data_IF_528440061039
#
_entry.id   IF_528440061039
#
_cell.length_a   1.000
_cell.length_b   1.000
_cell.length_c   1.000
_cell.angle_alpha   90.00
_cell.angle_beta   90.00
_cell.angle_gamma   90.00
#
_symmetry.space_group_name_H-M   'P 1'
#
loop_
_entity.id
_entity.type
_entity.pdbx_description
1 polymer ?
#
# COMPACT_ATOMS: atom_id res chain seq x y z
N UNK A 1 7.66 19.02 22.59
CA UNK A 1 6.35 18.16 22.74
C UNK A 1 5.43 19.21 23.06
N UNK A 2 4.41 19.31 21.88
CA UNK A 2 2.93 20.18 22.85
C UNK A 2 2.23 19.38 24.08
N UNK A 3 2.34 20.00 24.97
CA UNK A 3 0.75 19.19 25.74
C UNK A 3 -0.10 19.43 25.50
N UNK A 4 -1.11 18.23 25.79
CA UNK A 4 -2.60 18.07 25.79
C UNK A 4 -3.36 19.53 25.96
N UNK A 5 -4.42 20.01 25.57
CA UNK A 5 -5.10 20.70 26.24
C UNK A 5 -6.24 20.45 27.51
N UNK A 6 -6.06 21.35 28.35
CA UNK A 6 -6.64 20.98 29.51
C UNK A 6 -8.75 20.51 29.11
N UNK A 7 -8.44 19.20 29.99
CA UNK A 7 -9.68 18.67 29.88
C UNK A 7 -9.53 17.56 28.43
N UNK A 8 -8.42 17.54 27.65
CA UNK A 8 -8.37 16.53 26.91
C UNK A 8 -7.88 14.71 28.06
N UNK A 9 -9.48 14.04 27.58
CA UNK A 9 -9.16 12.46 28.04
C UNK A 9 -9.01 11.87 26.68
N UNK A 10 -8.04 10.74 26.99
CA UNK A 10 -7.89 9.84 26.30
C UNK A 10 -8.78 9.20 25.65
N UNK A 11 -9.15 8.91 24.32
CA UNK A 11 -10.47 7.57 23.98
C UNK A 11 -9.57 6.40 24.59
N UNK A 12 -10.83 5.83 25.43
CA UNK A 12 -9.96 4.80 26.06
C UNK A 12 -10.74 3.47 25.09
N UNK A 13 -9.54 2.98 24.34
CA UNK A 13 -9.84 1.73 23.48
C UNK A 13 -10.23 0.61 24.47
N UNK A 14 -11.35 -0.05 24.60
CA UNK A 14 -11.71 -1.35 25.25
C UNK A 14 -11.17 -2.36 25.04
N UNK A 15 -10.18 -2.54 26.21
CA UNK A 15 -9.02 -3.82 25.82
C UNK A 15 -9.12 -4.95 25.24
N UNK A 16 -10.65 -5.18 24.97
CA UNK A 16 -10.98 -5.86 23.80
C UNK A 16 -10.71 -6.08 22.34
N UNK A 17 -10.41 -4.77 22.07
CA UNK A 17 -10.01 -4.27 20.77
C UNK A 17 -8.44 -4.16 20.84
N UNK A 18 -7.75 -4.01 21.82
CA UNK A 18 -6.32 -3.77 22.13
C UNK A 18 -5.55 -5.29 21.62
N UNK A 19 -5.08 -5.34 20.20
CA UNK A 19 -4.12 -6.26 20.11
C UNK A 19 -3.06 -5.81 20.79
N UNK A 20 -2.28 -7.40 20.77
CA UNK A 20 -0.87 -7.42 21.05
C UNK A 20 -0.16 -6.84 20.08
N UNK A 21 0.81 -6.21 20.29
CA UNK A 21 2.07 -6.13 19.49
C UNK A 21 2.81 -7.09 18.77
N UNK A 22 2.45 -7.17 17.70
CA UNK A 22 3.24 -8.34 16.12
C UNK A 22 4.96 -8.63 16.73
N UNK A 23 5.50 -9.97 16.78
CA UNK A 23 6.67 -10.14 17.35
C UNK A 23 7.85 -9.60 16.20
N UNK A 24 8.93 -9.16 16.20
CA UNK A 24 10.26 -8.58 15.52
C UNK A 24 10.34 -9.47 14.75
N UNK A 25 10.27 -11.05 14.35
CA UNK A 25 10.58 -11.89 13.56
C UNK A 25 9.33 -11.74 12.40
N UNK A 26 8.18 -11.62 12.94
CA UNK A 26 7.12 -11.55 12.27
C UNK A 26 6.75 -10.63 11.95
N UNK A 27 7.30 -9.53 12.24
CA UNK A 27 7.38 -7.63 11.51
C UNK A 27 8.45 -8.41 10.45
N UNK A 28 9.56 -9.27 10.27
CA UNK A 28 11.17 -9.27 9.40
C UNK A 28 9.95 -9.79 8.87
N UNK A 29 9.13 -10.70 8.84
CA UNK A 29 8.54 -11.86 7.57
C UNK A 29 7.59 -11.00 6.85
N UNK A 30 7.14 -10.79 7.76
CA UNK A 30 5.86 -9.59 6.61
C UNK A 30 6.63 -8.83 5.66
N UNK A 31 7.50 -7.80 6.24
CA UNK A 31 8.92 -7.35 5.25
C UNK A 31 8.87 -7.72 4.44
N UNK A 32 9.72 -9.07 4.56
CA UNK A 32 10.51 -9.76 3.58
C UNK A 32 9.21 -10.27 2.38
N UNK A 33 8.24 -11.00 2.94
CA UNK A 33 7.43 -11.28 1.47
C UNK A 33 6.49 -9.73 1.14
N UNK A 34 6.66 -8.77 1.53
CA UNK A 34 6.10 -7.43 0.79
C UNK A 34 7.30 -7.39 0.05
N UNK A 35 8.17 -7.49 0.30
CA UNK A 35 9.56 -7.28 -0.03
C UNK A 35 9.56 -8.07 -1.92
N UNK A 36 9.44 -9.37 -1.40
CA UNK A 36 9.92 -10.20 -2.37
C UNK A 36 8.49 -10.50 -3.51
N UNK A 37 7.25 -9.83 -3.08
CA UNK A 37 6.11 -9.77 -4.00
C UNK A 37 6.54 -8.19 -4.84
N UNK A 38 7.14 -6.94 -4.58
CA UNK A 38 7.39 -6.00 -4.63
C UNK A 38 8.52 -6.47 -6.29
N UNK A 39 9.51 -7.16 -5.77
CA UNK A 39 10.55 -7.65 -6.77
C UNK A 39 10.01 -8.14 -7.61
N UNK A 40 9.08 -8.38 -7.77
CA UNK A 40 8.16 -9.39 -9.30
C UNK A 40 7.59 -8.29 -9.89
N UNK A 41 6.87 -7.88 -9.36
CA UNK A 41 6.19 -6.34 -9.79
C UNK A 41 7.22 -5.41 -10.23
N UNK A 42 8.42 -5.03 -10.20
CA UNK A 42 8.76 -3.99 -10.02
C UNK A 42 9.89 -3.95 -11.80
N UNK A 43 10.25 -5.17 -12.01
CA UNK A 43 10.34 -5.18 -13.87
C UNK A 43 9.44 -4.32 -14.89
N UNK A 44 7.87 -5.10 -14.15
CA UNK A 44 6.51 -4.87 -14.55
C UNK A 44 6.42 -2.77 -14.64
N UNK A 45 6.90 -2.50 -13.40
CA UNK A 45 6.47 -1.14 -12.89
C UNK A 45 8.01 -0.15 -13.52
N UNK A 46 8.78 -0.37 -13.44
CA UNK A 46 9.94 0.07 -14.42
C UNK A 46 9.74 0.71 -15.87
N UNK A 47 9.18 -0.81 -16.80
CA UNK A 47 9.03 -0.55 -18.13
C UNK A 47 7.85 0.39 -18.92
N UNK A 48 6.42 0.21 -17.20
CA UNK A 48 5.28 0.91 -17.82
C UNK A 48 5.77 2.12 -17.02
N UNK A 49 6.41 2.65 -16.09
CA UNK A 49 6.43 4.27 -15.38
C UNK A 49 6.71 5.19 -16.26
N UNK A 50 7.51 5.10 -17.11
CA UNK A 50 8.13 6.07 -17.87
C UNK A 50 6.76 6.66 -18.84
N UNK A 51 6.20 6.05 -19.50
CA UNK A 51 5.30 6.16 -20.30
C UNK A 51 4.23 6.50 -19.59
N UNK A 52 3.50 6.06 -18.64
CA UNK A 52 2.70 6.72 -17.84
C UNK A 52 2.80 7.63 -17.03
N UNK A 53 4.08 7.67 -16.47
CA UNK A 53 4.23 9.26 -15.72
C UNK A 53 4.00 10.27 -16.76
N UNK A 54 4.20 10.29 -17.87
CA UNK A 54 3.89 11.49 -18.88
C UNK A 54 2.19 11.66 -18.95
N UNK A 55 1.52 10.75 -18.53
CA UNK A 55 0.19 11.17 -18.92
C UNK A 55 -0.74 10.90 -17.48
N UNK A 56 -0.19 10.58 -16.63
CA UNK A 56 -0.93 9.62 -15.17
C UNK A 56 0.00 10.35 -13.88
N UNK A 57 0.70 11.17 -14.07
CA UNK A 57 1.87 11.38 -13.04
C UNK A 57 0.73 11.86 -11.66
N UNK A 58 1.05 10.83 -10.57
CA UNK A 58 0.38 11.06 -9.09
C UNK A 58 -0.47 10.29 -8.81
N UNK A 59 -1.16 8.81 -10.36
CA UNK A 59 -1.92 8.47 -10.04
C UNK A 59 -1.53 7.24 -9.54
N UNK A 60 -2.48 6.01 -8.99
CA UNK A 60 -2.06 4.86 -9.05
C UNK A 60 -1.92 4.02 -9.74
N UNK A 61 -0.82 2.66 -9.79
CA UNK A 61 -0.44 1.91 -10.21
C UNK A 61 -1.52 0.15 -9.47
N UNK A 62 -1.89 -0.40 -9.97
CA UNK A 62 -2.06 -1.56 -9.03
C UNK A 62 -1.67 -2.79 -10.17
N UNK A 63 -0.88 -3.63 -9.50
CA UNK A 63 -0.01 -4.49 -10.39
C UNK A 63 -0.68 -6.13 -10.06
N UNK A 64 -1.18 -6.77 -10.87
CA UNK A 64 -0.93 -8.35 -10.41
C UNK A 64 0.66 -9.31 -10.70
N UNK A 65 1.35 -9.25 -9.14
CA UNK A 65 2.75 -10.19 -9.50
C UNK A 65 2.84 -11.51 -10.20
N UNK A 66 1.59 -11.68 -11.05
CA UNK A 66 1.73 -13.22 -11.16
C UNK A 66 1.72 -12.63 -12.82
N UNK A 67 0.49 -12.49 -13.56
CA UNK A 67 -0.07 -12.44 -14.69
C UNK A 67 0.62 -11.30 -15.61
N UNK A 68 1.05 -10.11 -14.31
CA UNK A 68 2.02 -8.98 -14.47
C UNK A 68 0.72 -7.82 -15.63
N UNK A 69 -0.45 -8.12 -15.48
CA UNK A 69 -1.60 -6.86 -15.58
C UNK A 69 -1.45 -6.19 -14.49
N UNK A 70 -1.70 -4.76 -15.27
CA UNK A 70 -2.54 -3.55 -14.42
C UNK A 70 -3.09 -2.66 -14.95
N UNK A 71 -3.84 -2.60 -13.68
CA UNK A 71 -4.06 -0.84 -13.79
C UNK A 71 -4.00 -0.02 -13.15
N UNK A 72 -4.72 1.63 -13.93
CA UNK A 72 -4.09 2.77 -12.97
C UNK A 72 -5.84 3.14 -12.60
N UNK A 73 -5.78 4.50 -11.74
CA UNK A 73 -6.80 4.74 -10.95
C UNK A 73 -6.04 6.39 -10.55
N UNK A 74 -7.21 7.31 -10.76
CA UNK A 74 -6.35 8.38 -9.97
C UNK A 74 -6.16 8.88 -8.82
N UNK A 75 -7.25 7.69 -8.09
CA UNK A 75 -7.67 7.98 -6.45
C UNK A 75 -7.28 6.22 -6.23
N UNK A 76 -6.63 6.53 -4.92
CA UNK A 76 -6.17 5.19 -3.88
C UNK A 76 -7.44 4.44 -3.23
N UNK A 77 -8.58 5.13 -3.07
CA UNK A 77 -9.44 4.52 -3.23
C UNK A 77 -10.09 4.42 -3.72
N UNK A 78 -10.37 4.57 -5.43
CA UNK A 78 -10.64 3.65 -6.00
C UNK A 78 -10.49 2.69 -6.38
N UNK A 79 -9.20 2.92 -6.37
CA UNK A 79 -8.39 1.54 -6.96
C UNK A 79 -8.83 0.23 -5.73
N UNK A 80 -8.92 0.76 -4.85
CA UNK A 80 -9.21 -0.03 -3.33
C UNK A 80 -10.74 -0.82 -3.75
N UNK A 81 -11.00 -0.05 -4.00
CA UNK A 81 -12.78 -0.30 -4.07
C UNK A 81 -13.11 -1.12 -5.32
N UNK A 82 -12.14 -1.17 -6.36
CA UNK A 82 -12.27 -2.14 -7.39
C UNK A 82 -11.40 -3.59 -7.10
N UNK A 83 -10.32 -3.23 -6.21
CA UNK A 83 -9.89 -4.55 -5.61
C UNK A 83 -10.85 -5.14 -4.92
N UNK A 84 -11.72 -4.60 -3.81
CA UNK A 84 -12.73 -5.18 -3.21
C UNK A 84 -14.14 -5.55 -4.14
N UNK A 85 -14.11 -5.05 -5.08
CA UNK A 85 -15.11 -5.32 -6.08
C UNK A 85 -14.96 -6.75 -6.62
N UNK A 86 -14.08 -7.00 -7.09
CA UNK A 86 -13.49 -8.16 -7.74
C UNK A 86 -11.73 -8.48 -7.14
N UNK A 87 -12.24 -8.88 -6.18
CA UNK A 87 -11.10 -9.69 -5.15
C UNK A 87 -10.04 -10.70 -5.80
N UNK A 88 -8.94 -10.12 -5.59
CA UNK A 88 -7.93 -11.03 -6.42
C UNK A 88 -7.46 -12.51 -5.55
N UNK A 89 -7.12 -13.29 -6.46
CA UNK A 89 -6.71 -14.83 -5.15
C UNK A 89 -5.32 -14.50 -4.82
N UNK A 90 -4.70 -13.78 -5.04
CA UNK A 90 -3.47 -13.10 -4.51
C UNK A 90 -3.21 -11.75 -3.81
N UNK A 91 -2.44 -11.30 -3.50
CA UNK A 91 -2.15 -9.65 -3.09
C UNK A 91 -1.25 -9.46 -3.78
N UNK A 92 -1.82 -8.08 -4.65
CA UNK A 92 -1.47 -7.37 -5.27
C UNK A 92 -0.54 -6.15 -4.91
N UNK A 93 0.19 -5.54 -5.99
CA UNK A 93 1.04 -4.40 -5.56
C UNK A 93 0.53 -2.63 -6.16
N UNK A 94 0.44 -2.22 -4.80
CA UNK A 94 -0.47 -0.46 -4.92
C UNK A 94 0.85 -0.07 -5.35
N UNK A 95 0.99 0.87 -6.12
CA UNK A 95 2.33 1.95 -6.09
C UNK A 95 1.45 3.27 -6.62
N UNK A 96 2.21 4.36 -6.29
CA UNK A 96 2.28 5.60 -6.93
C UNK A 96 3.10 5.82 -8.48
N UNK A 97 2.71 6.06 -9.42
CA UNK A 97 3.36 6.43 -10.18
C UNK A 97 3.82 7.92 -10.33
N UNK A 98 4.71 7.72 -9.44
CA UNK A 98 5.98 9.42 -9.30
C UNK A 98 7.15 8.93 -9.52
N UNK A 99 8.31 10.12 -9.20
CA UNK A 99 9.21 9.77 -9.37
C UNK A 99 10.62 8.79 -8.44
N UNK A 100 9.63 8.63 -7.13
CA UNK A 100 10.08 7.67 -6.05
C UNK A 100 9.33 5.98 -6.55
N UNK A 101 8.12 6.27 -6.81
CA UNK A 101 7.29 4.65 -7.16
C UNK A 101 6.93 4.67 -5.67
N UNK A 102 6.99 5.21 -4.35
CA UNK A 102 6.56 5.48 -3.52
C UNK A 102 5.00 5.87 -3.05
N UNK A 103 3.94 4.63 -2.83
CA UNK A 103 2.93 4.83 -2.05
C UNK A 103 2.77 4.84 -0.64
N UNK A 104 2.50 6.58 -0.16
CA UNK A 104 2.91 6.45 1.16
C UNK A 104 2.59 5.30 2.08
N UNK A 105 3.72 5.29 2.78
CA UNK A 105 3.58 3.55 3.44
C UNK A 105 2.12 3.30 4.46
N UNK A 106 1.42 3.10 4.18
CA UNK A 106 0.25 3.48 5.48
C UNK A 106 0.37 2.22 5.90
N UNK A 107 1.43 2.27 7.52
CA UNK A 107 1.95 1.15 7.97
C UNK A 107 0.64 0.59 8.83
#
# INVERSE_FOLDING_TARGET
>A
MIAAPPGWKPRRISEKYIKPPISPEEKAKQKAESQARWQRCRPIFERVRDELMATHYNWYIVIDPDSGEYFIEKDQLVAFEKLLANPPQKLMVVRRLNESGVCGSIL
#
